data_IF_257986414763
#
_entry.id   IF_257986414763
#
_cell.length_a   1.000
_cell.length_b   1.000
_cell.length_c   1.000
_cell.angle_alpha   90.00
_cell.angle_beta   90.00
_cell.angle_gamma   90.00
#
_symmetry.space_group_name_H-M   'P 1'
#
loop_
_entity.id
_entity.type
_entity.pdbx_description
1 polymer ?
#
# COMPACT_ATOMS: atom_id res chain seq x y z
N UNK A 1 -16.35 -0.32 -7.45
CA UNK A 1 -16.23 -2.08 -7.74
C UNK A 1 -16.06 -2.84 -6.47
N UNK A 2 -16.68 -3.99 -7.04
CA UNK A 2 -15.93 -5.09 -5.65
C UNK A 2 -14.59 -5.31 -5.64
N UNK A 3 -14.32 -5.56 -4.13
CA UNK A 3 -12.90 -5.98 -3.79
C UNK A 3 -12.40 -6.76 -4.17
N UNK A 4 -13.35 -8.16 -4.15
CA UNK A 4 -13.10 -9.22 -4.71
C UNK A 4 -12.53 -9.28 -6.11
N UNK A 5 -13.44 -9.08 -6.79
CA UNK A 5 -13.22 -8.42 -8.45
C UNK A 5 -12.37 -8.01 -8.98
N UNK A 6 -11.63 -6.86 -7.71
CA UNK A 6 -10.63 -6.15 -8.21
C UNK A 6 -9.41 -7.42 -7.89
N UNK A 7 -9.22 -7.91 -6.77
CA UNK A 7 -8.21 -9.04 -6.10
C UNK A 7 -8.33 -10.15 -7.63
N UNK A 8 -9.12 -10.33 -8.36
CA UNK A 8 -9.03 -11.45 -9.20
C UNK A 8 -8.47 -10.78 -10.47
N UNK A 9 -8.90 -9.55 -10.35
CA UNK A 9 -8.65 -9.28 -11.90
C UNK A 9 -6.99 -7.94 -12.06
N UNK A 10 -6.43 -8.17 -10.76
CA UNK A 10 -5.36 -7.04 -10.27
C UNK A 10 -4.45 -7.44 -11.66
N UNK A 11 -4.19 -8.70 -11.70
CA UNK A 11 -2.79 -9.27 -12.65
C UNK A 11 -3.09 -8.77 -14.05
N UNK A 12 -4.12 -7.95 -14.45
CA UNK A 12 -4.83 -7.38 -15.93
C UNK A 12 -4.92 -5.85 -15.61
N UNK A 13 -4.82 -5.61 -14.69
CA UNK A 13 -5.05 -3.85 -14.36
C UNK A 13 -3.68 -3.35 -14.36
N UNK A 14 -2.85 -4.22 -13.66
CA UNK A 14 -1.67 -3.18 -12.58
C UNK A 14 -0.62 -3.37 -13.95
N UNK A 15 0.19 -2.07 -14.23
CA UNK A 15 0.89 -2.20 -15.08
C UNK A 15 1.86 -2.93 -15.26
N UNK A 16 2.87 -3.07 -14.24
CA UNK A 16 4.10 -4.26 -14.25
C UNK A 16 3.66 -5.55 -14.24
N UNK A 17 2.13 -5.75 -13.89
CA UNK A 17 1.66 -7.42 -14.25
C UNK A 17 1.05 -7.51 -15.61
N UNK A 18 0.51 -6.35 -16.06
CA UNK A 18 0.35 -6.54 -17.55
C UNK A 18 1.45 -6.87 -18.47
N UNK A 19 2.81 -5.38 -19.02
CA UNK A 19 3.91 -5.88 -18.76
C UNK A 19 4.42 -7.36 -18.59
N UNK A 20 4.38 -8.32 -17.89
CA UNK A 20 5.23 -9.37 -17.65
C UNK A 20 4.65 -10.30 -18.41
N UNK A 21 3.02 -10.43 -18.34
CA UNK A 21 2.79 -10.96 -19.22
C UNK A 21 2.31 -10.93 -20.30
N UNK A 22 2.24 -9.68 -21.09
CA UNK A 22 2.09 -9.71 -22.53
C UNK A 22 3.50 -9.12 -23.30
N UNK A 23 4.55 -8.92 -22.85
CA UNK A 23 5.89 -8.75 -23.18
C UNK A 23 5.81 -7.44 -23.88
N UNK A 24 5.29 -6.69 -23.41
CA UNK A 24 5.08 -4.91 -23.71
C UNK A 24 5.62 -3.97 -22.73
N UNK A 25 6.60 -3.03 -23.21
CA UNK A 25 6.70 -2.03 -22.77
C UNK A 25 5.81 -0.86 -22.19
N UNK A 26 5.25 -0.46 -21.06
CA UNK A 26 4.46 -0.05 -21.19
C UNK A 26 5.33 1.20 -20.85
N UNK A 27 4.66 2.33 -21.11
CA UNK A 27 5.25 3.83 -20.72
C UNK A 27 5.03 3.87 -18.71
N UNK A 28 4.45 3.48 -18.39
CA UNK A 28 4.66 3.95 -16.85
C UNK A 28 5.79 2.94 -16.37
N UNK A 29 5.97 1.97 -16.48
CA UNK A 29 7.20 1.40 -16.10
C UNK A 29 8.38 1.72 -16.52
N UNK A 30 8.63 3.10 -17.63
CA UNK A 30 9.36 3.63 -18.44
C UNK A 30 9.93 4.65 -17.01
N UNK A 31 8.29 5.35 -16.71
CA UNK A 31 8.15 6.26 -15.55
C UNK A 31 8.62 5.99 -14.31
N UNK A 32 8.49 4.85 -13.51
CA UNK A 32 9.02 3.83 -12.35
C UNK A 32 9.69 4.16 -12.63
N UNK A 33 11.09 3.46 -13.47
CA UNK A 33 12.01 3.76 -13.26
C UNK A 33 13.04 4.76 -13.10
N UNK A 34 12.37 5.54 -13.78
CA UNK A 34 12.57 7.29 -13.70
C UNK A 34 12.74 7.82 -12.60
N UNK A 35 11.46 7.28 -11.96
CA UNK A 35 11.28 7.95 -10.70
C UNK A 35 12.45 7.49 -9.40
N UNK A 36 12.20 5.85 -9.48
CA UNK A 36 13.23 5.05 -8.71
C UNK A 36 14.61 5.66 -8.92
N UNK A 37 15.31 5.68 -9.86
CA UNK A 37 16.19 6.07 -10.49
C UNK A 37 17.01 7.87 -9.88
N UNK A 38 15.97 8.40 -10.09
CA UNK A 38 15.97 9.96 -9.71
C UNK A 38 15.90 9.75 -8.04
N UNK A 39 15.10 9.56 -7.78
CA UNK A 39 15.19 9.30 -6.07
C UNK A 39 16.22 8.76 -5.49
N UNK A 40 16.70 7.56 -5.71
CA UNK A 40 17.83 6.74 -5.18
C UNK A 40 19.27 7.56 -5.76
N UNK A 41 19.38 8.53 -6.71
CA UNK A 41 20.64 9.06 -6.81
C UNK A 41 20.53 10.75 -5.83
N UNK A 42 19.53 11.04 -5.70
CA UNK A 42 19.07 12.36 -4.69
C UNK A 42 18.71 12.06 -3.56
N UNK A 43 19.30 10.70 -3.23
CA UNK A 43 19.02 10.00 -1.41
C UNK A 43 19.67 11.19 -0.83
N UNK A 44 20.68 11.57 -0.63
CA UNK A 44 21.53 12.35 -0.36
C UNK A 44 20.68 13.52 0.17
N UNK A 45 19.47 13.83 -0.07
CA UNK A 45 18.98 14.91 0.10
C UNK A 45 18.51 15.23 1.91
N UNK A 46 18.72 16.61 2.40
CA UNK A 46 18.65 16.34 3.80
C UNK A 46 17.38 17.48 3.89
N UNK A 47 16.81 17.36 5.33
CA UNK A 47 15.35 18.19 5.34
C UNK A 47 15.86 19.79 5.10
N UNK A 48 17.21 20.27 5.31
CA UNK A 48 16.85 21.51 5.01
C UNK A 48 17.07 22.14 3.27
N UNK A 49 17.28 21.03 2.68
CA UNK A 49 17.29 21.42 1.40
C UNK A 49 16.16 21.31 0.71
N UNK A 50 14.78 20.52 1.42
CA UNK A 50 13.91 21.03 0.99
C UNK A 50 12.84 22.19 2.02
N UNK A 51 13.82 23.16 2.72
CA UNK A 51 12.79 24.08 3.54
C UNK A 51 12.45 23.82 4.78
N UNK A 52 12.39 22.09 5.39
CA UNK A 52 11.69 21.53 6.66
C UNK A 52 13.29 21.26 7.85
N UNK A 53 12.92 21.33 8.83
CA UNK A 53 13.83 21.08 10.09
C UNK A 53 13.43 19.01 10.67
N UNK A 54 12.50 18.69 10.55
CA UNK A 54 12.14 17.97 10.80
C UNK A 54 13.04 16.59 10.31
N UNK A 55 13.58 15.70 11.14
CA UNK A 55 14.37 14.98 10.48
C UNK A 55 13.60 13.42 10.54
N UNK A 56 14.98 12.33 9.61
CA UNK A 56 14.06 11.09 9.13
C UNK A 56 14.12 10.31 10.37
N UNK A 57 15.01 10.37 11.53
CA UNK A 57 14.65 9.83 12.66
C UNK A 57 13.63 9.79 13.87
N UNK A 58 13.07 10.82 13.20
CA UNK A 58 11.85 10.71 14.05
C UNK A 58 10.36 9.79 14.09
N UNK A 59 9.84 9.66 15.01
CA UNK A 59 9.22 7.94 15.31
C UNK A 59 8.05 8.85 14.07
N UNK A 60 7.80 9.79 13.99
CA UNK A 60 6.56 10.26 13.13
C UNK A 60 7.10 10.17 11.63
N UNK A 61 8.37 10.50 11.37
CA UNK A 61 9.05 10.30 10.17
C UNK A 61 9.00 8.91 9.35
N UNK A 62 9.18 7.87 10.32
CA UNK A 62 9.52 6.63 9.89
C UNK A 62 8.13 6.20 10.45
N UNK A 63 7.20 6.11 10.65
CA UNK A 63 5.63 6.11 10.70
C UNK A 63 5.12 5.99 9.12
N UNK A 64 5.48 7.61 8.98
CA UNK A 64 4.74 8.00 7.64
C UNK A 64 5.42 6.91 6.52
N UNK A 65 6.95 7.13 6.67
CA UNK A 65 7.53 5.97 5.86
C UNK A 65 7.34 4.60 5.90
N UNK A 66 7.10 3.44 6.68
CA UNK A 66 6.13 2.45 6.54
C UNK A 66 5.40 2.28 5.98
N UNK A 67 4.32 3.43 6.17
CA UNK A 67 3.01 3.26 5.61
C UNK A 67 3.12 3.68 4.59
N UNK A 68 3.86 4.70 3.71
CA UNK A 68 3.98 4.65 2.32
C UNK A 68 3.93 3.69 1.20
N UNK A 69 5.38 3.13 2.07
CA UNK A 69 5.92 1.54 1.70
C UNK A 69 4.82 0.79 1.36
N UNK A 70 3.90 0.56 2.19
CA UNK A 70 2.43 -0.38 2.06
C UNK A 70 1.89 -0.40 0.92
N UNK A 71 1.80 0.69 0.13
CA UNK A 71 0.94 1.08 -1.06
C UNK A 71 0.98 -0.22 -1.56
N UNK A 72 1.90 -0.60 -2.07
CA UNK A 72 2.41 -2.03 -3.04
C UNK A 72 1.65 -3.15 -2.24
N UNK A 73 1.40 -3.25 -1.02
CA UNK A 73 0.89 -4.43 -0.43
C UNK A 73 -0.69 -4.60 -0.97
N UNK A 74 -1.59 -3.96 -1.23
CA UNK A 74 -2.58 -3.64 -1.71
C UNK A 74 -3.13 -3.64 -3.21
N UNK A 75 -4.14 -4.03 -3.11
CA UNK A 75 -4.21 -4.54 -4.81
C UNK A 75 -5.64 -3.28 -4.92
N UNK A 76 -6.35 -2.90 -3.76
CA UNK A 76 -7.43 -1.99 -3.82
C UNK A 76 -7.28 -0.64 -4.56
N UNK A 77 -7.53 0.07 -5.49
CA UNK A 77 -6.88 1.50 -5.46
C UNK A 77 -7.45 2.51 -4.26
N UNK A 78 -8.55 2.22 -3.55
CA UNK A 78 -8.81 2.66 -2.61
C UNK A 78 -8.30 2.47 -1.35
N UNK A 79 -7.47 1.25 -1.14
CA UNK A 79 -6.58 1.09 0.14
C UNK A 79 -5.23 1.20 -0.41
N UNK A 80 -4.94 1.92 -1.70
CA UNK A 80 -3.88 2.50 -1.89
C UNK A 80 -3.89 4.02 -1.64
N UNK A 81 -4.73 4.86 -1.82
CA UNK A 81 -5.11 6.08 -1.52
C UNK A 81 -5.02 6.31 0.15
N UNK A 82 -5.98 5.27 0.42
CA UNK A 82 -5.78 5.35 2.09
C UNK A 82 -4.42 5.37 2.62
N UNK A 83 -3.41 4.53 1.93
CA UNK A 83 -1.90 4.41 2.40
C UNK A 83 -1.20 5.84 2.32
N UNK A 84 -1.42 6.47 0.85
CA UNK A 84 -1.20 7.48 0.61
C UNK A 84 -1.53 9.00 2.02
N UNK A 85 -2.82 8.58 2.18
CA UNK A 85 -3.36 9.68 2.99
C UNK A 85 -3.00 9.60 4.41
N UNK A 86 -2.92 8.13 4.93
CA UNK A 86 -2.39 8.16 6.34
C UNK A 86 -1.27 8.72 6.65
N UNK A 87 0.02 8.00 5.32
CA UNK A 87 1.32 9.09 5.72
C UNK A 87 1.51 10.31 5.55
N UNK A 88 0.53 11.01 4.94
CA UNK A 88 0.85 12.27 4.84
C UNK A 88 -0.23 13.01 5.82
N UNK A 89 -0.64 12.38 6.44
CA UNK A 89 -1.95 12.79 7.61
C UNK A 89 -0.87 12.85 8.91
N UNK A 90 -0.23 11.71 9.31
CA UNK A 90 1.39 11.85 10.11
C UNK A 90 1.98 12.75 10.29
N UNK A 91 2.53 13.52 8.66
CA UNK A 91 3.20 14.45 8.21
C UNK A 91 2.74 15.72 8.74
N UNK A 92 1.47 15.90 8.37
CA UNK A 92 0.42 17.04 9.07
C UNK A 92 0.32 17.53 10.52
N UNK A 93 0.47 15.90 11.06
CA UNK A 93 0.22 16.12 12.62
C UNK A 93 1.67 16.33 13.01
N UNK A 94 2.63 16.52 12.66
CA UNK A 94 4.34 16.63 12.98
C UNK A 94 4.35 17.90 12.68
N UNK A 95 3.69 18.85 11.75
CA UNK A 95 3.97 20.13 11.69
C UNK A 95 2.98 20.72 12.19
N UNK A 96 1.94 20.17 12.65
CA UNK A 96 0.97 20.90 14.23
C UNK A 96 1.81 20.59 15.03
N UNK A 97 3.10 19.57 15.67
CA UNK A 97 3.59 19.86 16.90
C UNK A 97 4.47 20.57 16.89
N UNK A 98 5.32 20.48 16.09
CA UNK A 98 6.75 21.23 16.22
C UNK A 98 6.50 22.78 15.64
N UNK A 99 5.23 23.08 14.47
CA UNK A 99 5.36 24.59 14.73
C UNK A 99 4.24 24.96 15.31
N UNK A 100 3.38 24.52 15.91
CA UNK A 100 2.45 24.64 16.51
C UNK A 100 1.70 26.26 16.19
N UNK A 101 1.47 25.58 14.47
CA UNK A 101 0.74 26.90 14.03
C UNK A 101 -0.34 25.70 12.90
N UNK A 102 -1.70 26.26 11.93
CA UNK A 102 -2.10 25.83 11.40
C UNK A 102 -1.39 25.53 9.92
N UNK A 103 -1.53 23.98 9.88
CA UNK A 103 -0.41 23.41 8.26
C UNK A 103 -1.04 24.05 7.56
N UNK A 104 -0.56 24.41 6.11
CA UNK A 104 -0.13 25.03 5.01
C UNK A 104 0.12 24.41 4.13
N UNK A 105 -0.55 24.39 2.79
CA UNK A 105 -0.12 23.55 1.66
C UNK A 105 2.09 23.69 1.38
N UNK A 106 2.19 24.97 1.34
CA UNK A 106 3.71 25.52 1.66
C UNK A 106 4.61 24.82 3.00
N UNK A 107 4.13 24.17 3.54
CA UNK A 107 5.05 23.35 5.01
C UNK A 107 4.59 22.06 4.52
N UNK A 108 3.06 21.76 3.85
CA UNK A 108 3.07 20.27 3.93
C UNK A 108 3.86 19.56 2.64
N UNK A 109 3.68 19.90 1.87
CA UNK A 109 4.20 19.64 0.25
C UNK A 109 5.57 19.18 0.48
N UNK A 110 6.80 20.25 0.69
CA UNK A 110 8.10 20.03 0.95
C UNK A 110 8.19 18.57 1.64
N UNK A 111 7.23 18.75 2.95
CA UNK A 111 7.77 17.48 3.57
C UNK A 111 7.48 15.94 3.14
N UNK A 112 6.14 16.36 2.45
CA UNK A 112 5.35 14.67 1.53
C UNK A 112 6.62 14.56 0.49
N UNK A 113 7.33 15.80 -0.17
CA UNK A 113 8.14 15.36 -0.98
C UNK A 113 9.21 14.78 -0.73
N UNK A 114 10.26 15.06 0.79
CA UNK A 114 11.24 14.65 1.41
C UNK A 114 10.62 13.26 1.46
N UNK A 115 9.53 13.00 2.28
CA UNK A 115 9.32 11.64 2.71
C UNK A 115 9.01 10.46 0.98
N UNK A 116 8.49 11.10 0.03
CA UNK A 116 8.75 10.09 -1.00
C UNK A 116 9.77 9.87 -2.16
N UNK A 117 10.76 11.13 -1.76
CA UNK A 117 12.51 11.03 -2.23
C UNK A 117 13.08 9.69 -1.34
N UNK A 118 12.76 9.44 -0.20
CA UNK A 118 13.25 8.79 0.73
C UNK A 118 12.37 7.31 0.94
N UNK A 119 11.29 7.44 0.73
CA UNK A 119 10.57 6.04 0.03
C UNK A 119 11.39 5.06 -1.30
N UNK A 120 11.62 6.74 -1.83
CA UNK A 120 12.27 5.37 -2.79
C UNK A 120 10.80 4.28 -3.76
N UNK A 121 9.52 4.72 -3.94
CA UNK A 121 8.62 3.86 -4.77
C UNK A 121 9.11 3.14 -5.77
N UNK A 122 8.45 2.00 -5.61
CA UNK A 122 9.02 1.15 -7.24
C UNK A 122 8.33 1.46 -8.27
N UNK A 123 6.67 1.84 -7.91
CA UNK A 123 5.85 1.57 -8.88
C UNK A 123 5.16 2.89 -9.25
N UNK A 124 5.73 3.64 -8.66
CA UNK A 124 5.38 5.50 -8.08
C UNK A 124 3.89 5.53 -9.16
N UNK A 125 4.69 5.47 -10.68
CA UNK A 125 3.95 6.29 -11.90
C UNK A 125 3.00 5.25 -12.47
N UNK A 126 3.12 4.46 -11.80
CA UNK A 126 2.13 2.85 -11.85
C UNK A 126 1.59 2.95 -11.23
N UNK A 127 1.52 3.39 -9.96
CA UNK A 127 0.52 3.50 -8.84
C UNK A 127 -0.76 4.57 -8.81
N UNK A 128 -0.10 5.70 -9.74
CA UNK A 128 -1.02 6.75 -10.10
C UNK A 128 -1.70 6.42 -11.38
N UNK A 129 -0.76 5.46 -12.29
CA UNK A 129 -2.03 5.57 -13.58
C UNK A 129 -2.90 4.25 -13.34
N UNK A 130 -2.76 3.54 -12.06
CA UNK A 130 -4.11 2.53 -11.96
C UNK A 130 -4.60 3.07 -11.51
N UNK A 131 -4.65 4.25 -9.73
CA UNK A 131 -5.72 4.59 -9.52
C UNK A 131 -6.40 5.83 -10.53
N UNK A 132 -5.99 6.31 -10.98
CA UNK A 132 -6.92 7.48 -12.64
C UNK A 132 -7.84 6.22 -13.26
N UNK A 133 -6.92 5.24 -13.63
CA UNK A 133 -8.26 4.51 -15.09
C UNK A 133 -8.99 3.75 -14.04
N UNK A 134 -9.04 3.46 -12.82
CA UNK A 134 -10.12 2.60 -11.56
C UNK A 134 -11.23 3.99 -11.82
N UNK A 135 -11.12 5.16 -11.76
CA UNK A 135 -11.96 6.12 -11.98
C UNK A 135 -12.57 6.47 -10.57
N UNK A 136 -12.05 5.99 -9.18
CA UNK A 136 -12.90 6.27 -7.97
C UNK A 136 -13.34 7.28 -7.27
N UNK A 137 -14.43 7.29 -6.54
CA UNK A 137 -14.92 8.48 -6.12
C UNK A 137 -14.13 8.65 -4.82
N UNK A 138 -13.46 9.80 -4.70
CA UNK A 138 -12.83 10.12 -3.91
C UNK A 138 -13.01 11.00 -2.98
N UNK A 139 -13.01 10.90 -1.64
CA UNK A 139 -13.65 12.03 -1.22
C UNK A 139 -12.96 13.27 -1.07
N UNK A 140 -13.33 14.66 -0.68
CA UNK A 140 -12.61 16.01 -1.25
C UNK A 140 -10.28 15.80 -0.73
N UNK A 141 -10.81 15.33 0.64
CA UNK A 141 -10.18 14.93 1.83
C UNK A 141 -9.01 14.64 1.11
N UNK A 142 -9.58 13.16 1.03
CA UNK A 142 -8.37 12.36 0.36
C UNK A 142 -7.89 13.02 -1.13
N UNK A 143 -8.68 13.26 -1.90
CA UNK A 143 -8.31 14.12 -3.16
C UNK A 143 -7.18 15.28 -2.92
N UNK A 144 -7.32 15.36 -1.69
CA UNK A 144 -6.12 16.86 -1.47
C UNK A 144 -4.71 16.12 -1.22
N UNK A 145 -4.34 15.25 -1.12
CA UNK A 145 -3.93 13.72 -0.30
C UNK A 145 -2.74 13.42 -1.54
N UNK A 146 -4.03 13.26 -2.19
CA UNK A 146 -3.59 12.24 -3.63
C UNK A 146 -3.05 13.35 -4.76
N UNK A 147 -3.35 14.31 -4.87
CA UNK A 147 -3.26 15.67 -5.58
C UNK A 147 -1.74 15.79 -4.57
N UNK A 148 -1.45 16.21 -3.98
CA UNK A 148 0.19 16.10 -3.31
C UNK A 148 0.80 15.55 -3.83
N UNK A 149 0.48 14.04 -3.72
CA UNK A 149 1.17 12.65 -4.13
C UNK A 149 1.79 12.93 -5.95
N UNK A 150 0.60 13.17 -6.38
CA UNK A 150 0.67 13.54 -7.71
C UNK A 150 1.85 14.59 -8.09
N UNK A 151 1.79 15.57 -7.39
CA UNK A 151 2.47 16.69 -7.34
C UNK A 151 4.09 16.05 -7.25
N UNK A 152 4.25 15.55 -5.96
CA UNK A 152 5.32 14.76 -5.39
C UNK A 152 6.06 13.87 -6.88
N UNK A 153 5.31 12.84 -7.75
CA UNK A 153 5.66 12.21 -8.81
C UNK A 153 6.15 12.97 -9.64
N UNK A 154 5.59 14.01 -9.90
CA UNK A 154 5.77 14.74 -11.15
C UNK A 154 7.40 16.19 -10.52
N UNK A 155 7.22 16.30 -9.90
CA UNK A 155 8.72 17.16 -9.11
C UNK A 155 9.86 15.93 -8.83
N UNK A 156 9.62 14.76 -8.69
CA UNK A 156 10.77 14.02 -8.89
C UNK A 156 11.24 13.65 -9.85
N UNK A 157 10.39 13.23 -11.35
CA UNK A 157 10.41 13.25 -11.98
C UNK A 157 11.56 14.44 -12.97
N UNK A 158 11.44 15.94 -12.41
CA UNK A 158 12.21 16.74 -13.07
C UNK A 158 12.77 17.50 -11.63
N UNK A 159 13.86 16.06 -11.11
CA UNK A 159 14.58 16.91 -9.87
C UNK A 159 15.49 16.73 -10.65
N UNK A 160 16.49 18.02 -10.25
CA UNK A 160 17.37 18.60 -10.62
C UNK A 160 18.40 19.90 -9.59
N UNK A 161 19.88 19.88 -10.23
CA UNK A 161 20.26 21.05 -9.38
C UNK A 161 19.39 22.39 -9.36
N UNK A 162 18.79 22.76 -10.22
CA UNK A 162 18.19 24.06 -10.66
C UNK A 162 16.86 24.03 -9.60
N UNK A 163 15.96 22.58 -8.92
CA UNK A 163 15.80 22.47 -8.26
C UNK A 163 15.69 22.54 -6.58
N UNK A 164 17.10 22.49 -6.43
CA UNK A 164 17.41 22.82 -4.80
C UNK A 164 18.63 23.68 -5.30
N UNK A 165 18.91 24.56 -6.33
CA UNK A 165 19.69 26.13 -6.36
C UNK A 165 19.53 26.96 -5.11
N UNK A 166 18.65 26.80 -4.56
CA UNK A 166 18.63 27.81 -3.57
C UNK A 166 19.03 27.11 -2.32
N UNK A 167 19.46 26.06 -1.72
CA UNK A 167 19.94 25.54 -0.97
C UNK A 167 21.18 25.14 -0.78
N UNK A 168 21.62 24.38 -2.40
CA UNK A 168 23.29 23.83 -2.35
C UNK A 168 23.54 24.44 -3.36
N UNK A 169 24.82 25.11 -3.05
CA UNK A 169 25.65 25.35 -4.16
C UNK A 169 25.92 23.95 -5.52
N UNK A 170 26.78 24.64 -6.72
CA UNK A 170 26.26 23.88 -7.77
C UNK A 170 27.41 22.75 -7.73
N UNK A 171 28.49 23.21 -7.14
CA UNK A 171 29.83 22.57 -7.16
C UNK A 171 29.59 21.28 -5.52
N UNK A 172 28.89 21.36 -4.61
CA UNK A 172 28.41 20.26 -3.47
C UNK A 172 27.59 19.60 -4.16
N UNK A 173 26.42 20.32 -4.77
CA UNK A 173 25.24 19.21 -5.39
C UNK A 173 25.97 18.04 -6.22
N UNK A 174 27.04 18.39 -7.36
CA UNK A 174 27.69 17.15 -8.40
C UNK A 174 28.29 16.70 -7.16
N UNK A 175 29.25 16.89 -6.05
CA UNK A 175 29.91 16.08 -5.48
C UNK A 175 29.44 15.28 -4.71
N UNK A 176 28.12 15.55 -4.26
CA UNK A 176 27.13 15.10 -3.49
C UNK A 176 26.44 13.81 -4.40
N UNK A 177 26.19 13.73 -5.60
CA UNK A 177 25.62 13.07 -6.46
C UNK A 177 26.77 11.94 -6.85
N UNK A 178 27.79 12.52 -7.27
CA UNK A 178 28.83 11.35 -7.78
C UNK A 178 29.42 10.59 -6.41
N UNK A 179 29.31 10.95 -5.22
CA UNK A 179 28.75 10.52 -3.60
C UNK A 179 27.95 9.53 -3.64
N UNK A 180 26.85 9.69 -3.90
CA UNK A 180 25.93 8.83 -3.54
C UNK A 180 25.61 7.39 -4.80
N UNK A 181 26.20 8.18 -6.45
CA UNK A 181 26.33 7.07 -7.66
C UNK A 181 27.06 6.54 -6.93
N UNK A 182 28.49 6.43 -6.22
CA UNK A 182 29.64 5.59 -5.91
C UNK A 182 29.00 4.80 -4.42
N UNK A 183 28.50 5.13 -3.82
CA UNK A 183 28.21 4.52 -2.50
C UNK A 183 27.31 3.67 -2.98
N UNK A 184 26.36 3.92 -4.14
CA UNK A 184 25.20 2.84 -4.16
C UNK A 184 26.00 1.75 -4.76
N UNK A 185 26.32 0.88 -4.68
CA UNK A 185 26.13 -1.28 -5.83
C UNK A 185 25.25 -0.72 -5.76
N UNK A 186 24.75 -0.25 -7.56
CA UNK A 186 23.70 -0.40 -8.33
C UNK A 186 23.02 -1.99 -8.49
N UNK A 187 22.23 -2.04 -7.44
CA UNK A 187 21.13 -3.58 -7.64
C UNK A 187 20.58 -3.13 -8.21
N UNK A 188 19.89 -3.29 -9.53
CA UNK A 188 18.92 -3.14 -9.79
C UNK A 188 18.30 -3.75 -9.03
N UNK A 189 16.83 -2.93 -8.42
CA UNK A 189 15.59 -3.73 -7.36
C UNK A 189 14.97 -5.20 -8.58
N UNK A 190 16.07 -6.14 -8.02
CA UNK A 190 14.97 -7.12 -8.67
C UNK A 190 13.49 -6.86 -8.23
N UNK A 191 12.36 -6.27 -9.03
CA UNK A 191 11.35 -5.38 -8.97
C UNK A 191 10.68 -7.10 -7.49
N UNK A 192 11.09 -6.64 -6.41
CA UNK A 192 10.26 -7.93 -5.06
C UNK A 192 8.84 -7.57 -5.51
N UNK A 193 8.53 -7.81 -6.68
CA UNK A 193 6.76 -8.36 -6.86
C UNK A 193 7.17 -9.13 -5.36
N UNK A 194 6.10 -8.65 -4.77
CA UNK A 194 5.45 -9.29 -3.92
C UNK A 194 4.30 -9.75 -4.90
N UNK A 195 4.33 -10.90 -5.68
CA UNK A 195 3.77 -11.86 -5.99
C UNK A 195 3.03 -12.50 -5.20
N UNK A 196 1.52 -11.57 -4.69
CA UNK A 196 0.84 -12.30 -3.88
C UNK A 196 1.01 -13.55 -3.67
N UNK A 197 1.23 -14.07 -2.60
CA UNK A 197 2.11 -15.62 -2.84
C UNK A 197 0.47 -15.85 -3.05
N UNK A 198 0.78 -16.95 -4.25
CA UNK A 198 -0.47 -17.69 -4.95
C UNK A 198 -0.93 -18.62 -3.81
N UNK A 199 -2.14 -18.62 -2.80
CA UNK A 199 -2.88 -19.26 -2.10
C UNK A 199 -2.96 -20.41 -3.12
N UNK A 200 -2.37 -21.52 -2.39
CA UNK A 200 -2.18 -22.87 -3.30
C UNK A 200 -3.89 -22.85 -2.81
N UNK A 201 -4.82 -23.95 -3.42
CA UNK A 201 -5.97 -24.10 -3.85
C UNK A 201 -6.21 -24.92 -2.26
N UNK A 202 -5.35 -25.62 -2.10
CA UNK A 202 -5.09 -26.32 -0.48
C UNK A 202 -5.05 -25.15 0.27
N UNK A 203 -4.50 -24.33 0.35
CA UNK A 203 -4.07 -23.29 1.61
C UNK A 203 -5.79 -22.29 1.76
N UNK A 204 -5.97 -22.21 0.30
CA UNK A 204 -7.35 -21.71 0.34
C UNK A 204 -8.55 -22.19 1.22
N UNK A 205 -8.55 -24.17 0.67
CA UNK A 205 -9.44 -24.97 0.97
C UNK A 205 -9.21 -25.03 2.99
N UNK A 206 -7.76 -24.95 3.45
CA UNK A 206 -7.47 -25.55 4.46
C UNK A 206 -8.57 -23.96 5.32
N UNK A 207 -8.59 -22.80 4.77
CA UNK A 207 -8.74 -21.52 5.60
C UNK A 207 -10.40 -21.86 5.04
N UNK A 208 -10.92 -21.97 4.01
CA UNK A 208 -12.76 -22.63 4.00
C UNK A 208 -12.94 -23.60 5.12
N UNK A 209 -12.07 -24.72 5.21
CA UNK A 209 -12.30 -26.17 6.23
C UNK A 209 -12.01 -25.58 7.55
N UNK A 210 -11.09 -24.80 7.79
CA UNK A 210 -10.86 -24.39 9.04
C UNK A 210 -12.38 -23.26 9.65
N UNK A 211 -12.98 -22.60 8.93
CA UNK A 211 -13.99 -21.56 9.06
C UNK A 211 -15.21 -22.61 8.85
N UNK A 212 -15.25 -24.08 8.08
CA UNK A 212 -16.96 -24.60 8.55
C UNK A 212 -17.06 -25.79 9.09
N UNK A 213 -15.34 -26.58 9.74
CA UNK A 213 -15.28 -27.52 10.93
C UNK A 213 -15.76 -27.08 12.16
N UNK A 214 -15.71 -25.55 12.47
CA UNK A 214 -15.48 -25.35 13.48
C UNK A 214 -17.29 -24.38 13.94
N UNK A 215 -18.01 -24.33 12.99
CA UNK A 215 -19.11 -23.64 13.01
C UNK A 215 -20.32 -24.81 12.49
N UNK A 216 -20.75 -25.21 11.80
CA UNK A 216 -21.33 -26.24 11.74
C UNK A 216 -22.47 -26.94 12.49
N UNK A 217 -21.17 -27.67 13.23
CA UNK A 217 -21.86 -29.03 14.01
C UNK A 217 -22.46 -28.47 15.69
N UNK A 218 -21.35 -27.62 16.10
CA UNK A 218 -21.65 -26.57 17.22
C UNK A 218 -23.27 -26.03 17.15
N UNK A 219 -23.05 -25.24 16.04
CA UNK A 219 -24.28 -23.74 15.69
C UNK A 219 -25.59 -24.99 16.02
N UNK A 220 -25.90 -26.16 15.03
CA UNK A 220 -26.87 -27.08 14.96
C UNK A 220 -26.92 -27.67 16.37
N UNK A 221 -25.86 -27.91 17.22
CA UNK A 221 -26.22 -28.52 18.56
C UNK A 221 -27.23 -27.68 19.18
N UNK A 222 -26.45 -26.21 19.50
CA UNK A 222 -27.20 -25.37 19.93
C UNK A 222 -28.69 -24.93 19.49
N UNK A 223 -28.59 -25.15 18.21
CA UNK A 223 -30.15 -25.02 17.48
C UNK A 223 -30.75 -26.00 18.27
N UNK A 224 -30.83 -26.90 17.90
CA UNK A 224 -31.49 -27.83 18.36
C UNK A 224 -31.70 -28.34 19.81
N UNK A 225 -30.67 -28.01 20.70
CA UNK A 225 -30.90 -27.75 21.85
C UNK A 225 -31.89 -26.39 22.92
N UNK A 226 -32.13 -25.66 21.71
CA UNK A 226 -32.73 -24.42 22.30
C UNK A 226 -34.17 -24.00 21.76
N UNK A 227 -34.70 -25.76 20.58
CA UNK A 227 -36.04 -25.04 19.86
C UNK A 227 -37.12 -26.17 20.94
N UNK A 228 -38.29 -25.42 21.29
CA UNK A 228 -39.46 -25.29 21.68
C UNK A 228 -39.72 -27.15 21.23
N UNK A 229 -40.76 -28.21 22.18
CA UNK A 229 -40.80 -29.15 21.25
C UNK A 229 -41.75 -29.33 20.36
N UNK A 230 -42.44 -28.12 20.09
CA UNK A 230 -43.80 -28.09 19.15
C UNK A 230 -43.21 -27.84 18.00
N UNK A 231 -42.13 -27.42 17.66
CA UNK A 231 -41.67 -26.82 16.50
C UNK A 231 -40.91 -27.74 16.02
N UNK A 232 -40.80 -28.94 16.06
CA UNK A 232 -39.65 -30.19 15.83
C UNK A 232 -40.57 -30.56 14.65
N UNK A 233 -40.02 -30.66 13.30
CA UNK A 233 -40.78 -31.32 12.43
C UNK A 233 -40.39 -32.76 12.05
N UNK A 234 -40.91 -34.07 11.16
CA UNK A 234 -40.49 -34.81 11.51
C UNK A 234 -38.81 -35.00 10.39
N UNK A 235 -38.72 -34.52 9.76
CA UNK A 235 -37.82 -33.75 8.72
C UNK A 235 -36.75 -33.82 9.17
N UNK A 236 -36.42 -33.48 10.89
CA UNK A 236 -35.85 -32.90 11.38
C UNK A 236 -34.89 -34.17 12.15
N UNK A 237 -35.95 -35.28 12.55
CA UNK A 237 -35.36 -36.37 13.37
C UNK A 237 -34.76 -37.05 12.51
N UNK A 238 -34.26 -36.95 11.42
CA UNK A 238 -32.80 -37.63 11.10
C UNK A 238 -31.90 -37.50 11.31
N UNK A 239 -31.92 -35.80 11.31
CA UNK A 239 -30.64 -34.59 11.06
C UNK A 239 -29.88 -34.61 12.75
N UNK A 240 -31.30 -34.76 13.59
CA UNK A 240 -30.47 -34.80 15.44
C UNK A 240 -29.90 -36.68 15.65
N UNK A 241 -30.59 -37.66 14.49
CA UNK A 241 -29.97 -38.93 15.36
C UNK A 241 -28.45 -38.90 14.31
N UNK A 242 -28.08 -38.67 13.35
CA UNK A 242 -26.74 -38.61 12.73
C UNK A 242 -25.95 -37.89 13.55
N UNK A 243 -26.24 -36.63 14.26
CA UNK A 243 -25.86 -35.55 15.09
C UNK A 243 -25.25 -36.59 16.61
N UNK A 244 -26.28 -37.41 16.96
CA UNK A 244 -26.31 -37.81 18.25
C UNK A 244 -25.26 -39.12 17.90
N UNK A 245 -25.27 -39.70 16.54
CA UNK A 245 -24.51 -40.79 15.99
C UNK A 245 -22.94 -40.27 16.19
N UNK A 246 -22.22 -38.87 15.48
CA UNK A 246 -21.03 -38.61 15.49
C UNK A 246 -20.50 -38.43 16.80
N UNK A 247 -21.40 -37.76 17.64
CA UNK A 247 -20.84 -37.33 19.01
C UNK A 247 -20.67 -38.40 19.77
N UNK A 248 -21.61 -39.63 19.31
CA UNK A 248 -21.51 -41.28 20.04
C UNK A 248 -19.54 -41.80 19.66
N UNK A 249 -19.49 -41.25 18.35
CA UNK A 249 -18.50 -42.02 17.33
C UNK A 249 -17.32 -40.75 18.25
N UNK A 250 -17.21 -40.02 18.08
CA UNK A 250 -15.84 -39.04 18.78
C UNK A 250 -16.23 -39.73 20.35
N UNK A 251 -16.54 -40.10 21.57
CA UNK A 251 -16.48 -40.62 22.65
C UNK A 251 -15.57 -41.76 22.46
N UNK A 252 -15.42 -42.51 21.42
CA UNK A 252 -14.81 -44.06 21.60
C UNK A 252 -13.18 -43.78 21.25
#
# INVERSE_FOLDING_TARGET
>A
MNRLLINKLFKYLWPPMIALKEGQCIQQIDGDDICFCLSRTHSFIQPKHVGTEIQLNEIGMKSALTLLLKIDSVCTPLEKVMYIFSSFKILEQMIRFYQKTNVTADLLFPLCLFLTIKAQLPYFDSTIYYIEEMQMQINSELSYYYCNFMACKDFVQTLCYNSLKESISQQEYEKLIVQTISSQRWTIPKTGLVIPQKLSLQKIQQLIDQKSKSNSDDFLLQYYQNIPLQELTPEDIPKILNLLQELYNDTN
#
